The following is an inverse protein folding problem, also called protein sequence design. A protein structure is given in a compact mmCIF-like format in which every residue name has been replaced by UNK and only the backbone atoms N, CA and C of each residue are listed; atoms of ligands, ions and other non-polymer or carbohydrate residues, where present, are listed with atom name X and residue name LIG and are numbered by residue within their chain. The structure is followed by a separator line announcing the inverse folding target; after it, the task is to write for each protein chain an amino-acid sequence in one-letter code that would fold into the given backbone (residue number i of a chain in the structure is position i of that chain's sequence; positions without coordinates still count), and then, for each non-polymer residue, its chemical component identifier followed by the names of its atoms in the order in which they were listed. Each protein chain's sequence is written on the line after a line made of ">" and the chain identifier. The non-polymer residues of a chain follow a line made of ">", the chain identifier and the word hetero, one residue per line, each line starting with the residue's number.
data_IF_653723911182
#
_entry.id   IF_653723911182
#
_cell.length_a   1.000
_cell.length_b   1.000
_cell.length_c   1.000
_cell.angle_alpha   90.00
_cell.angle_beta   90.00
_cell.angle_gamma   90.00
#
_symmetry.space_group_name_H-M   'P 1'
#
loop_
_entity.id
_entity.type
_entity.pdbx_description
1 polymer ?
#
# COMPACT_ATOMS: atom_id res chain seq x y z
N UNK A 1 62.67 29.10 -35.62
CA UNK A 1 61.23 29.59 -35.58
C UNK A 1 60.47 27.74 -35.67
N UNK A 2 60.27 27.88 -33.90
CA UNK A 2 59.53 26.36 -33.70
C UNK A 2 58.12 26.55 -33.84
N UNK A 3 57.39 26.68 -34.47
CA UNK A 3 55.56 25.75 -34.10
C UNK A 3 55.26 24.90 -33.14
N UNK A 4 54.76 24.95 -32.29
CA UNK A 4 54.34 24.37 -31.32
C UNK A 4 52.69 24.15 -31.68
N UNK A 5 52.89 22.68 -32.07
CA UNK A 5 51.11 21.93 -32.29
C UNK A 5 50.75 21.38 -31.24
N UNK A 6 49.90 22.25 -30.60
CA UNK A 6 49.21 21.82 -29.30
C UNK A 6 47.60 21.07 -29.57
N UNK A 7 47.90 19.70 -29.20
CA UNK A 7 46.73 18.89 -29.55
C UNK A 7 45.76 19.17 -28.74
N UNK A 8 44.65 19.90 -28.92
CA UNK A 8 43.37 19.66 -28.00
C UNK A 8 42.92 18.38 -28.32
N UNK A 9 42.79 17.32 -27.12
CA UNK A 9 42.30 15.69 -27.12
C UNK A 9 40.52 16.36 -26.53
N UNK A 10 39.76 16.98 -27.08
CA UNK A 10 38.47 16.79 -26.68
C UNK A 10 37.79 15.60 -26.08
N UNK A 11 37.82 15.31 -25.11
CA UNK A 11 37.46 13.75 -24.40
C UNK A 11 35.81 14.55 -24.60
N UNK A 12 35.03 13.92 -25.38
CA UNK A 12 33.46 13.75 -25.62
C UNK A 12 33.14 12.85 -24.19
N UNK A 13 32.35 13.23 -23.03
CA UNK A 13 32.12 12.42 -22.11
C UNK A 13 30.52 12.18 -22.47
N UNK A 14 29.95 10.82 -23.32
CA UNK A 14 28.89 10.21 -23.34
C UNK A 14 28.66 10.43 -21.84
N UNK A 15 27.39 11.35 -21.49
CA UNK A 15 26.65 10.87 -20.71
C UNK A 15 25.41 10.27 -20.81
N UNK A 16 25.40 9.08 -20.71
CA UNK A 16 24.49 7.76 -20.49
C UNK A 16 23.54 8.10 -19.60
N UNK A 17 22.86 9.03 -19.35
CA UNK A 17 21.47 9.10 -18.98
C UNK A 17 20.81 8.36 -18.89
N UNK A 18 20.85 7.17 -18.52
CA UNK A 18 19.50 5.80 -17.94
C UNK A 18 17.94 6.76 -17.74
N UNK A 19 17.54 6.42 -19.35
CA UNK A 19 15.80 6.70 -18.92
C UNK A 19 14.98 6.21 -17.68
N UNK A 20 14.89 6.97 -16.50
CA UNK A 20 14.15 5.90 -15.41
C UNK A 20 12.91 6.15 -16.28
N UNK A 21 12.13 5.17 -17.07
CA UNK A 21 11.16 5.04 -17.88
C UNK A 21 9.84 5.06 -16.07
N UNK A 22 9.01 5.73 -16.57
CA UNK A 22 7.81 5.93 -16.51
C UNK A 22 6.97 5.16 -16.05
N UNK A 23 6.22 4.86 -14.87
CA UNK A 23 5.01 3.45 -14.44
C UNK A 23 4.05 3.84 -15.92
N UNK A 24 4.07 2.61 -16.42
CA UNK A 24 2.75 2.70 -17.25
C UNK A 24 1.26 2.28 -16.82
N UNK A 25 0.56 3.43 -16.42
CA UNK A 25 -0.59 3.44 -15.61
C UNK A 25 -1.61 2.80 -16.65
N UNK A 26 -1.55 2.38 -17.37
CA UNK A 26 -2.93 1.89 -18.65
C UNK A 26 -2.61 0.42 -18.55
N UNK A 27 -1.07 -0.07 -18.54
CA UNK A 27 -0.54 -1.89 -18.01
C UNK A 27 -0.78 -1.56 -16.79
N UNK A 28 -0.58 -0.97 -15.79
CA UNK A 28 -0.92 -1.80 -14.53
C UNK A 28 -2.49 -1.35 -14.25
N UNK A 29 -3.31 -1.24 -15.24
CA UNK A 29 -4.86 -1.27 -15.18
C UNK A 29 -5.10 -2.81 -15.77
N UNK A 30 -4.90 -2.72 -17.00
CA UNK A 30 -4.51 -4.36 -17.32
C UNK A 30 -4.48 -5.51 -16.35
N UNK A 31 -3.38 -5.14 -16.27
CA UNK A 31 -2.77 -5.88 -14.60
C UNK A 31 -3.87 -6.37 -13.42
N UNK A 32 -4.20 -5.04 -12.96
CA UNK A 32 -4.86 -4.67 -12.40
C UNK A 32 -6.77 -6.05 -12.47
N UNK A 33 -7.12 -6.35 -13.98
CA UNK A 33 -8.29 -7.08 -13.91
C UNK A 33 -7.78 -8.40 -13.48
N UNK A 34 -6.40 -9.17 -13.39
CA UNK A 34 -6.17 -10.36 -12.54
C UNK A 34 -6.20 -10.16 -11.03
N UNK A 35 -5.96 -9.19 -10.57
CA UNK A 35 -5.76 -8.40 -8.92
C UNK A 35 -7.37 -8.73 -8.46
N UNK A 36 -8.29 -8.04 -9.40
CA UNK A 36 -9.58 -8.07 -8.66
C UNK A 36 -10.50 -8.86 -8.97
N UNK A 37 -10.03 -9.94 -9.10
CA UNK A 37 -10.80 -11.47 -8.85
C UNK A 37 -10.58 -11.63 -7.50
N UNK A 38 -10.15 -11.48 -6.43
CA UNK A 38 -9.94 -11.33 -4.99
C UNK A 38 -10.17 -9.92 -4.52
N UNK A 39 -9.48 -8.77 -5.43
CA UNK A 39 -9.30 -7.43 -4.05
C UNK A 39 -10.21 -6.69 -4.78
N UNK A 40 -11.32 -6.78 -5.69
CA UNK A 40 -12.47 -5.69 -6.13
C UNK A 40 -11.75 -5.06 -7.34
N UNK A 41 -12.35 -4.69 -7.90
CA UNK A 41 -12.12 -3.82 -9.52
C UNK A 41 -11.36 -2.35 -9.39
N UNK A 42 -12.08 -2.05 -7.78
CA UNK A 42 -11.25 -0.72 -7.28
C UNK A 42 -9.93 -1.12 -6.19
N UNK A 43 -10.10 -2.09 -6.00
CA UNK A 43 -8.72 -2.57 -5.10
C UNK A 43 -9.12 -2.25 -3.87
N UNK A 44 -10.88 -2.86 -3.38
CA UNK A 44 -11.31 -1.61 -1.92
C UNK A 44 -10.95 -3.37 -1.36
N UNK A 45 -10.55 -4.81 -1.29
CA UNK A 45 -10.44 -5.88 -1.08
C UNK A 45 -11.96 -6.71 -1.03
N UNK A 46 -11.83 -7.74 -0.27
CA UNK A 46 -13.20 -8.16 -0.45
C UNK A 46 -13.25 -9.41 1.04
N UNK A 47 -14.56 -10.10 0.65
CA UNK A 47 -14.68 -11.10 1.77
C UNK A 47 -14.68 -10.80 3.07
N UNK A 48 -15.05 -9.21 3.69
CA UNK A 48 -15.16 -9.21 4.77
C UNK A 48 -13.60 -8.68 5.22
N UNK A 49 -12.51 -8.46 4.53
CA UNK A 49 -11.43 -8.64 4.78
C UNK A 49 -10.04 -9.76 4.78
N UNK A 50 -11.14 -10.65 4.52
CA UNK A 50 -10.05 -11.74 3.97
C UNK A 50 -9.30 -11.46 2.54
N UNK A 51 -9.66 -10.93 2.04
CA UNK A 51 -8.78 -9.92 0.71
C UNK A 51 -8.40 -8.36 1.44
N UNK A 52 -7.39 -7.78 1.50
CA UNK A 52 -7.06 -6.52 1.91
C UNK A 52 -7.74 -5.47 0.96
N UNK A 53 -8.12 -4.63 1.34
CA UNK A 53 -7.55 -3.46 0.62
C UNK A 53 -5.83 -3.10 0.18
N UNK A 54 -5.86 -2.91 -1.12
CA UNK A 54 -4.75 -2.63 -1.90
C UNK A 54 -5.03 -1.18 -2.88
N UNK A 55 -5.75 -0.71 -2.97
CA UNK A 55 -6.16 0.31 -3.61
C UNK A 55 -5.77 1.81 -2.61
N UNK A 56 -4.56 2.86 -2.78
CA UNK A 56 -4.04 3.78 -2.17
C UNK A 56 -3.22 3.46 -1.28
N UNK A 57 -2.61 2.30 -1.66
CA UNK A 57 -1.54 1.80 -0.94
C UNK A 57 -0.29 2.50 -1.41
N UNK A 58 1.10 2.68 -0.74
CA UNK A 58 2.36 3.26 -0.97
C UNK A 58 2.89 2.37 -1.93
N UNK A 59 3.39 3.02 -3.30
CA UNK A 59 4.06 2.59 -4.16
C UNK A 59 4.82 1.46 -3.73
N UNK A 60 5.82 1.95 -3.14
CA UNK A 60 7.46 1.18 -2.64
C UNK A 60 6.83 -0.24 -1.85
N UNK A 61 5.59 -0.18 -0.56
CA UNK A 61 5.57 -0.96 0.10
C UNK A 61 4.55 -1.97 -0.76
N UNK A 62 3.77 -1.77 -2.09
CA UNK A 62 3.21 -2.68 -3.26
C UNK A 62 4.22 -3.18 -3.60
N UNK A 63 5.18 -2.97 -4.48
CA UNK A 63 6.34 -3.26 -4.81
C UNK A 63 7.32 -4.43 -4.01
N UNK A 64 7.53 -3.95 -2.88
CA UNK A 64 8.40 -4.72 -1.88
C UNK A 64 7.34 -6.47 -1.50
N UNK A 65 6.00 -5.54 -1.21
CA UNK A 65 5.12 -6.94 -0.89
C UNK A 65 5.33 -8.23 -2.07
N UNK A 66 5.18 -7.28 -3.08
CA UNK A 66 5.01 -8.72 -4.64
C UNK A 66 6.37 -9.29 -4.61
N UNK A 67 7.13 -8.53 -4.74
CA UNK A 67 8.56 -8.96 -4.57
C UNK A 67 8.53 -10.51 -3.65
N UNK A 68 8.42 -9.75 -2.11
CA UNK A 68 8.18 -10.92 -0.56
C UNK A 68 7.27 -11.76 -0.88
N UNK A 69 6.41 -11.81 -1.77
CA UNK A 69 5.32 -13.41 -1.83
C UNK A 69 5.83 -13.91 -2.92
N UNK A 70 6.68 -13.57 -3.76
CA UNK A 70 7.88 -14.32 -5.48
C UNK A 70 8.88 -14.84 -4.62
N UNK A 71 9.08 -14.08 -3.95
CA UNK A 71 10.41 -14.61 -2.95
C UNK A 71 10.34 -15.77 -1.74
N UNK A 72 9.12 -16.06 -1.42
CA UNK A 72 8.42 -16.25 -0.59
C UNK A 72 9.19 -16.14 0.87
N UNK A 73 9.50 -14.59 1.13
CA UNK A 73 10.02 -14.01 2.28
C UNK A 73 8.57 -13.85 3.39
N UNK A 74 7.73 -13.97 2.49
CA UNK A 74 6.62 -13.31 2.81
C UNK A 74 5.44 -14.59 1.81
N UNK A 75 5.14 -15.22 3.34
CA UNK A 75 4.49 -16.61 2.95
C UNK A 75 2.82 -16.50 2.92
N UNK A 76 1.99 -16.35 1.34
CA UNK A 76 0.73 -16.29 1.10
C UNK A 76 0.57 -17.26 -0.11
N UNK A 77 0.20 -18.54 0.29
CA UNK A 77 -0.20 -19.69 -0.46
C UNK A 77 -1.05 -19.11 -2.14
N UNK A 78 -2.08 -18.31 -1.70
CA UNK A 78 -2.58 -17.73 -2.74
C UNK A 78 -2.67 -16.47 -3.36
N UNK A 79 -1.06 -16.12 -2.93
CA UNK A 79 -1.21 -14.63 -3.77
C UNK A 79 0.60 -15.47 -4.63
N UNK A 80 0.82 -16.48 -4.02
CA UNK A 80 1.92 -16.60 -4.74
C UNK A 80 1.77 -17.54 -6.27
N UNK A 81 0.82 -17.74 -6.66
CA UNK A 81 0.90 -18.37 -8.35
C UNK A 81 1.36 -17.35 -9.46
N UNK A 82 0.77 -15.79 -8.81
CA UNK A 82 -0.06 -14.34 -9.33
C UNK A 82 1.41 -13.57 -9.41
N UNK A 83 2.85 -13.55 -8.46
CA UNK A 83 3.80 -13.28 -8.31
C UNK A 83 4.86 -13.62 -8.86
N UNK A 84 4.77 -15.04 -9.54
CA UNK A 84 5.80 -15.25 -10.31
C UNK A 84 6.41 -14.48 -11.30
N UNK A 85 7.67 -14.38 -11.87
CA UNK A 85 8.36 -13.95 -12.13
C UNK A 85 7.83 -14.08 -13.97
N UNK A 86 7.20 -15.05 -14.49
CA UNK A 86 6.36 -14.99 -15.98
C UNK A 86 5.14 -14.71 -15.95
N UNK A 87 4.31 -14.41 -14.63
CA UNK A 87 3.19 -13.91 -14.32
C UNK A 87 3.07 -12.40 -14.20
N UNK A 88 4.19 -11.75 -13.60
CA UNK A 88 4.13 -10.54 -13.32
C UNK A 88 5.77 -9.83 -13.38
N UNK A 89 6.25 -9.95 -14.45
CA UNK A 89 7.86 -9.34 -14.44
C UNK A 89 7.86 -8.28 -13.02
N UNK A 90 9.31 -7.86 -13.54
CA UNK A 90 9.94 -6.01 -12.36
C UNK A 90 9.17 -5.11 -12.95
N UNK A 91 8.71 -5.11 -14.29
CA UNK A 91 8.09 -3.78 -14.72
C UNK A 91 6.96 -3.49 -14.47
N UNK A 92 6.09 -4.97 -14.54
CA UNK A 92 4.71 -4.90 -14.25
C UNK A 92 4.66 -4.87 -13.03
N UNK A 93 5.39 -4.98 -11.59
CA UNK A 93 5.37 -5.11 -10.39
C UNK A 93 5.21 -3.27 -10.42
N UNK A 94 6.10 -2.19 -11.31
CA UNK A 94 6.09 -1.10 -10.74
C UNK A 94 4.78 -1.06 -11.48
N UNK A 95 4.27 -0.78 -12.77
CA UNK A 95 2.84 -0.81 -13.54
C UNK A 95 2.08 -0.76 -12.28
N UNK A 96 1.76 -2.05 -12.17
CA UNK A 96 0.78 -2.35 -11.04
C UNK A 96 0.87 -1.36 -10.02
N UNK A 97 1.97 -1.45 -9.23
CA UNK A 97 2.50 -0.44 -8.07
C UNK A 97 2.00 0.85 -8.28
N UNK A 98 2.04 1.44 -9.24
CA UNK A 98 1.78 2.93 -9.48
C UNK A 98 0.56 2.86 -9.99
N UNK A 99 -0.53 2.29 -10.29
CA UNK A 99 -1.48 1.79 -10.22
C UNK A 99 -3.15 2.13 -9.69
N UNK A 100 -2.28 1.14 -8.42
CA UNK A 100 -3.20 0.64 -7.26
C UNK A 100 -3.27 2.10 -6.52
N UNK A 101 -2.12 2.49 -6.18
CA UNK A 101 -1.44 3.52 -5.42
C UNK A 101 -2.24 4.97 -6.10
N UNK A 102 -2.48 5.29 -7.04
CA UNK A 102 -2.88 6.13 -7.82
C UNK A 102 -5.33 5.89 -7.38
N UNK A 103 -5.38 4.94 -7.37
CA UNK A 103 -6.99 4.28 -6.92
C UNK A 103 -7.15 4.94 -5.56
N UNK A 104 -8.24 6.52 -5.13
CA UNK A 104 -8.33 7.21 -4.69
C UNK A 104 -10.24 6.13 -3.99
N UNK A 105 -10.29 6.16 -2.56
CA UNK A 105 -11.36 5.43 -2.64
C UNK A 105 -12.19 6.19 -1.33
N UNK A 106 -13.61 6.80 -1.62
CA UNK A 106 -13.99 7.42 -0.49
C UNK A 106 -14.51 7.17 0.76
N UNK A 107 -14.41 7.61 1.82
CA UNK A 107 -15.31 7.42 3.01
C UNK A 107 -16.42 7.76 3.57
N UNK A 108 -16.82 8.34 2.54
CA UNK A 108 -17.72 8.79 3.03
C UNK A 108 -19.23 8.50 1.27
N UNK A 109 -20.28 8.41 2.23
CA UNK A 109 -21.06 7.99 0.89
C UNK A 109 -21.49 8.82 -0.08
N UNK A 110 -21.38 9.25 -1.62
CA UNK A 110 -21.81 10.40 -2.34
C UNK A 110 -23.41 10.61 -2.03
N UNK A 111 -23.06 12.23 -2.34
CA UNK A 111 -24.24 13.05 -2.19
C UNK A 111 -24.73 13.34 -3.24
N UNK A 112 -26.23 12.54 -4.24
CA UNK A 112 -26.80 12.27 -5.33
C UNK A 112 -26.97 13.97 -5.62
N UNK A 113 -27.19 14.37 -6.17
CA UNK A 113 -27.79 15.94 -7.20
C UNK A 113 -29.29 15.50 -7.80
N UNK A 114 -29.50 14.23 -7.75
CA UNK A 114 -30.66 13.86 -8.05
C UNK A 114 -31.08 13.80 -10.21
N UNK A 115 -29.61 14.08 -10.71
CA UNK A 115 -29.68 13.94 -12.26
C UNK A 115 -28.84 12.31 -12.47
N UNK A 116 -27.98 12.13 -11.62
CA UNK A 116 -27.56 10.84 -12.12
C UNK A 116 -28.14 9.89 -12.47
N UNK A 117 -27.92 9.42 -13.45
CA UNK A 117 -28.93 7.75 -13.81
C UNK A 117 -28.15 6.37 -12.88
N UNK A 118 -28.98 5.45 -12.82
CA UNK A 118 -28.82 4.39 -11.82
C UNK A 118 -27.42 3.77 -11.93
N UNK A 119 -27.00 3.82 -13.15
CA UNK A 119 -25.27 2.99 -13.36
C UNK A 119 -24.23 4.21 -13.10
N UNK A 120 -24.47 5.45 -12.80
CA UNK A 120 -23.94 6.37 -12.26
C UNK A 120 -23.40 6.37 -11.00
N UNK A 121 -24.65 6.15 -10.37
CA UNK A 121 -24.86 6.13 -9.13
C UNK A 121 -24.09 4.69 -8.43
N UNK A 122 -24.34 3.76 -9.04
CA UNK A 122 -23.77 2.55 -8.68
C UNK A 122 -22.31 2.93 -8.63
N UNK A 123 -22.07 2.77 -9.58
CA UNK A 123 -20.29 3.35 -10.24
C UNK A 123 -19.72 4.24 -9.20
N UNK A 124 -20.76 4.88 -8.53
CA UNK A 124 -19.85 6.15 -7.39
C UNK A 124 -20.08 5.40 -6.17
N UNK A 125 -20.87 5.02 -6.09
CA UNK A 125 -20.68 4.19 -4.29
C UNK A 125 -20.05 2.51 -4.67
N UNK A 126 -19.36 2.27 -5.73
CA UNK A 126 -18.34 1.41 -5.84
C UNK A 126 -17.18 1.41 -5.27
N UNK A 127 -16.87 2.76 -5.46
CA UNK A 127 -15.59 3.58 -4.98
C UNK A 127 -15.53 4.36 -3.45
N UNK A 128 -16.56 3.97 -2.47
CA UNK A 128 -16.81 4.10 -1.50
C UNK A 128 -16.09 2.61 -0.50
N UNK A 129 -15.36 2.88 0.00
CA UNK A 129 -14.86 2.04 1.13
C UNK A 129 -14.81 2.83 2.97
N UNK A 130 -15.94 1.99 3.28
CA UNK A 130 -15.88 2.35 4.78
C UNK A 130 -15.33 1.34 5.72
N UNK A 131 -14.54 1.57 6.69
CA UNK A 131 -14.01 -0.07 7.35
C UNK A 131 -15.32 0.73 8.69
N UNK A 132 -16.00 -1.05 8.76
CA UNK A 132 -16.80 -0.78 10.62
C UNK A 132 -16.00 -0.50 11.63
N UNK A 133 -16.22 0.22 12.43
CA UNK A 133 -16.17 0.89 13.71
C UNK A 133 -15.51 -0.57 14.57
N UNK A 134 -14.18 -0.32 15.11
CA UNK A 134 -14.15 -1.38 15.82
C UNK A 134 -13.92 -0.54 17.73
N UNK A 135 -14.38 -1.78 18.54
CA UNK A 135 -14.40 -1.80 20.24
C UNK A 135 -13.13 -1.68 20.35
N UNK A 136 -13.17 -0.50 21.60
CA UNK A 136 -11.77 -0.33 22.51
C UNK A 136 -11.99 0.87 22.73
N UNK A 137 -9.97 1.42 23.61
CA UNK A 137 -10.20 2.44 24.06
C UNK A 137 -9.66 3.23 22.88
N UNK A 138 -10.62 4.58 22.33
CA UNK A 138 -10.00 5.31 21.56
C UNK A 138 -8.66 6.26 21.89
N UNK A 139 -9.06 6.82 23.24
CA UNK A 139 -7.87 7.45 23.98
C UNK A 139 -6.46 6.81 23.91
N UNK A 140 -6.49 5.50 24.14
CA UNK A 140 -5.41 4.63 24.67
C UNK A 140 -4.65 4.47 23.79
N UNK A 141 -5.56 4.10 22.21
CA UNK A 141 -5.23 3.64 21.28
C UNK A 141 -4.81 4.91 20.04
N UNK A 142 -4.94 6.33 20.46
CA UNK A 142 -4.25 7.46 19.66
C UNK A 142 -2.89 7.54 20.25
N UNK A 143 -3.03 7.46 21.79
CA UNK A 143 -1.51 7.63 22.51
C UNK A 143 -0.66 6.69 22.10
N UNK A 144 -0.97 5.18 21.89
CA UNK A 144 0.02 4.23 21.68
C UNK A 144 0.44 4.88 20.38
N UNK A 145 -0.83 4.59 18.74
CA UNK A 145 -0.45 4.87 17.95
C UNK A 145 0.57 6.42 17.72
N UNK A 146 0.51 7.48 17.76
CA UNK A 146 1.03 8.68 17.83
C UNK A 146 2.48 8.14 18.78
N UNK A 147 2.57 7.69 19.69
CA UNK A 147 4.22 7.27 19.94
C UNK A 147 4.90 5.94 19.61
N UNK A 148 4.18 5.05 18.80
CA UNK A 148 5.01 4.30 18.70
C UNK A 148 4.98 3.66 17.54
N UNK A 149 3.75 4.14 16.57
CA UNK A 149 3.27 3.84 15.22
C UNK A 149 3.73 5.02 13.92
N UNK A 150 2.90 5.70 14.51
CA UNK A 150 2.96 7.01 13.40
C UNK A 150 4.24 7.35 13.21
N UNK A 151 5.16 7.55 13.71
CA UNK A 151 6.94 7.98 13.25
C UNK A 151 6.89 7.05 11.66
N UNK A 152 6.62 6.02 11.60
CA UNK A 152 7.00 5.19 10.23
C UNK A 152 5.40 5.26 9.39
N UNK A 153 4.18 5.00 10.00
CA UNK A 153 2.82 5.05 9.28
C UNK A 153 2.42 6.20 8.97
N UNK A 154 2.65 7.67 9.30
CA UNK A 154 2.54 9.05 9.55
C UNK A 154 1.33 8.91 10.78
N UNK A 155 0.84 10.37 10.87
CA UNK A 155 0.37 10.80 12.31
C UNK A 155 -1.45 10.11 11.91
N UNK A 156 -1.72 10.40 10.65
CA UNK A 156 -2.65 10.25 10.00
C UNK A 156 -2.85 8.25 9.74
N UNK A 157 -2.11 7.86 9.66
CA UNK A 157 -2.15 6.12 9.69
C UNK A 157 -2.34 6.15 7.67
N UNK A 158 -2.03 6.81 6.82
CA UNK A 158 -2.09 7.01 5.16
C UNK A 158 -0.40 6.11 5.02
N UNK A 159 0.28 5.88 5.95
CA UNK A 159 1.78 5.67 5.21
C UNK A 159 2.81 6.83 4.57
N UNK A 160 3.66 6.26 4.38
CA UNK A 160 5.20 7.02 4.43
C UNK A 160 6.10 5.99 3.31
N UNK A 161 6.45 6.81 2.18
CA UNK A 161 7.63 5.61 1.57
C UNK A 161 7.20 4.24 1.74
N UNK A 162 7.88 3.38 2.13
CA UNK A 162 7.91 1.87 2.38
C UNK A 162 7.03 1.47 3.40
N UNK A 163 6.60 2.35 3.89
CA UNK A 163 5.58 2.09 4.94
C UNK A 163 4.48 2.19 4.55
N UNK A 164 3.53 1.04 4.96
CA UNK A 164 1.96 1.14 4.79
C UNK A 164 0.83 1.93 5.28
N UNK A 165 0.06 2.29 4.49
CA UNK A 165 -1.29 2.56 4.54
C UNK A 165 -1.87 1.42 6.06
N UNK A 166 -2.52 2.30 6.94
CA UNK A 166 -3.00 1.28 7.79
C UNK A 166 -4.73 2.04 7.92
N UNK A 167 -4.54 3.24 8.22
CA UNK A 167 -6.28 3.68 7.81
C UNK A 167 -6.89 3.26 6.34
N UNK A 168 -8.68 2.70 6.59
CA UNK A 168 -9.25 2.55 5.91
C UNK A 168 -8.77 0.66 5.55
N UNK A 169 -8.06 0.17 6.16
CA UNK A 169 -7.93 -1.27 6.22
C UNK A 169 -8.84 -1.82 6.96
N UNK A 170 -8.86 -3.06 6.40
CA UNK A 170 -9.70 -3.80 7.09
C UNK A 170 -9.55 -4.46 8.83
N UNK A 171 -10.33 -4.65 9.54
CA UNK A 171 -9.32 -4.84 11.21
C UNK A 171 -9.06 -5.79 11.26
N UNK A 172 -9.86 -6.71 10.76
CA UNK A 172 -9.27 -8.22 10.91
C UNK A 172 -7.59 -8.42 10.00
N UNK A 173 -7.86 -8.11 8.76
CA UNK A 173 -6.63 -8.21 8.42
C UNK A 173 -5.73 -7.69 8.95
N UNK A 174 -5.46 -6.17 9.55
CA UNK A 174 -4.61 -6.19 10.34
C UNK A 174 -4.36 -6.75 11.91
N UNK A 175 -5.23 -7.12 12.14
CA UNK A 175 -5.32 -7.66 13.15
C UNK A 175 -4.05 -9.35 12.95
N UNK A 176 -4.67 -10.04 11.89
CA UNK A 176 -4.06 -11.08 11.45
C UNK A 176 -2.13 -10.78 10.91
N UNK A 177 -2.24 -9.45 10.47
CA UNK A 177 -1.11 -9.20 10.38
C UNK A 177 0.11 -8.80 11.37
N UNK A 178 -0.89 -8.23 12.57
CA UNK A 178 0.13 -8.00 13.97
C UNK A 178 0.20 -9.22 14.47
N UNK A 179 -0.57 -10.04 14.19
CA UNK A 179 -0.26 -12.01 15.01
C UNK A 179 0.84 -12.76 14.34
N UNK A 180 0.90 -12.27 12.47
CA UNK A 180 1.76 -12.65 11.72
C UNK A 180 3.61 -12.17 12.02
N UNK A 181 3.16 -10.87 12.57
CA UNK A 181 4.71 -10.36 13.43
C UNK A 181 4.82 -10.88 14.58
N UNK A 182 3.82 -10.69 15.35
CA UNK A 182 4.67 -11.38 16.93
C UNK A 182 4.60 -12.79 16.67
N UNK A 183 4.61 -13.97 15.80
CA UNK A 183 4.79 -14.97 15.65
C UNK A 183 6.11 -15.19 15.21
N UNK A 184 6.65 -14.08 14.52
CA UNK A 184 8.19 -13.99 13.68
C UNK A 184 7.52 -15.04 12.00
N UNK A 185 6.63 -15.10 11.64
CA UNK A 185 5.77 -15.66 10.63
C UNK A 185 6.07 -14.23 9.05
N UNK A 186 5.80 -13.34 9.62
CA UNK A 186 6.32 -11.87 8.80
C UNK A 186 7.15 -11.33 9.26
N UNK A 187 8.31 -11.29 8.97
CA UNK A 187 9.28 -10.02 9.41
C UNK A 187 8.77 -8.85 9.14
N UNK A 188 8.74 -7.75 10.50
CA UNK A 188 8.36 -6.28 10.53
C UNK A 188 10.05 -5.92 10.09
N UNK A 189 10.12 -5.66 8.93
CA UNK A 189 11.61 -6.06 7.82
C UNK A 189 12.45 -4.69 8.03
N UNK A 190 11.94 -3.24 8.60
CA UNK A 190 13.03 -2.60 8.43
C UNK A 190 13.52 -1.90 9.31
N UNK A 191 15.40 -1.37 9.44
CA UNK A 191 15.69 -1.29 10.39
C UNK A 191 14.94 -0.68 11.44
N UNK A 192 15.31 -0.73 12.52
CA UNK A 192 14.79 0.06 13.83
C UNK A 192 12.85 0.10 14.22
N UNK A 193 12.71 -1.16 12.99
CA UNK A 193 10.77 -1.46 13.41
C UNK A 193 11.46 -2.68 14.64
N UNK A 194 11.78 -3.70 14.45
CA UNK A 194 12.16 -4.68 14.80
C UNK A 194 11.75 -4.98 16.42
N UNK A 195 10.90 -5.34 16.82
CA UNK A 195 10.35 -5.31 18.11
C UNK A 195 9.35 -4.50 18.48
N UNK A 196 8.79 -3.78 17.64
CA UNK A 196 8.01 -2.54 17.81
C UNK A 196 6.79 -2.97 18.73
N UNK A 197 6.27 -3.91 18.41
CA UNK A 197 4.87 -4.68 18.87
C UNK A 197 5.39 -5.53 19.88
N UNK A 198 6.26 -5.75 20.44
CA UNK A 198 6.51 -7.06 21.62
C UNK A 198 6.34 -6.47 22.65
N UNK A 199 5.84 -5.05 22.72
CA UNK A 199 6.26 -4.20 24.16
C UNK A 199 4.60 -4.24 24.34
N UNK A 200 3.66 -4.44 23.43
CA UNK A 200 2.20 -4.28 23.09
C UNK A 200 1.33 -4.92 23.19
N UNK A 201 0.43 -5.22 24.30
CA UNK A 201 -0.73 -6.11 25.31
C UNK A 201 -1.69 -6.11 24.15
N UNK A 202 -2.41 -7.43 23.90
CA UNK A 202 -3.53 -7.75 23.05
C UNK A 202 -4.53 -6.30 23.31
N UNK A 203 -4.46 -6.17 24.53
CA UNK A 203 -5.68 -4.96 24.85
C UNK A 203 -5.16 -3.59 24.07
N UNK A 204 -4.00 -3.40 23.85
CA UNK A 204 -3.23 -2.19 23.43
C UNK A 204 -3.27 -1.89 22.18
N UNK A 205 -3.28 -3.13 21.27
CA UNK A 205 -3.58 -3.84 19.80
C UNK A 205 -4.90 -3.45 19.53
N UNK A 206 -6.14 -3.48 20.26
CA UNK A 206 -7.49 -3.58 20.01
C UNK A 206 -7.62 -2.26 20.04
N UNK A 207 -7.22 -1.55 20.79
CA UNK A 207 -7.35 -0.18 21.13
C UNK A 207 -6.63 0.60 19.65
N UNK A 208 -5.65 0.42 19.17
CA UNK A 208 -4.71 1.01 18.21
C UNK A 208 -5.56 0.64 17.29
N UNK A 209 -6.02 -0.54 17.10
CA UNK A 209 -7.51 -0.75 15.86
C UNK A 209 -8.53 -0.19 15.92
N UNK A 210 -9.14 0.23 17.27
CA UNK A 210 -10.19 0.76 17.08
C UNK A 210 -10.11 2.16 17.10
N UNK A 211 -8.94 3.03 17.22
CA UNK A 211 -8.39 4.05 16.64
C UNK A 211 -8.53 4.39 15.40
N UNK A 212 -7.48 3.53 14.40
CA UNK A 212 -7.36 3.60 12.89
C UNK A 212 -8.59 3.38 12.01
N UNK A 213 -9.79 2.54 12.85
CA UNK A 213 -11.25 3.08 12.47
C UNK A 213 -11.39 4.12 12.48
N UNK A 214 -11.75 5.09 13.56
CA UNK A 214 -12.24 6.53 14.19
C UNK A 214 -11.68 7.28 13.30
N UNK A 215 -10.32 7.54 12.69
CA UNK A 215 -9.99 8.34 11.66
C UNK A 215 -10.23 8.59 10.83
N UNK A 216 -10.89 7.32 10.05
CA UNK A 216 -10.84 7.14 8.50
C UNK A 216 -11.55 7.71 7.94
N UNK A 217 -12.33 8.45 8.70
CA UNK A 217 -13.20 9.80 7.96
C UNK A 217 -13.02 11.07 7.73
N UNK A 218 -11.38 11.32 8.26
CA UNK A 218 -10.41 12.53 8.68
C UNK A 218 -10.59 12.95 7.27
N UNK A 219 -11.06 14.71 6.95
CA UNK A 219 -10.23 14.87 5.79
C UNK A 219 -8.79 15.11 5.38
N UNK A 220 -8.17 14.64 3.87
CA UNK A 220 -7.03 14.81 3.49
C UNK A 220 -6.52 16.15 3.47
#
# INVERSE_FOLDING_TARGET
>A
MLISLRNSLLVAALVCAGFVQAADLDKGKEINGTCAACHSDNGQGGKKGEYPRIAGQQIKYIETQLRNFRARTRVNIPMFPYTQERELSDEDIKDISAYLAGIKLDTKMPTYTGTEDALTRLLMAEKVMIIPRSEGDLANGEKIYQKQCAGCHGKTGKGKGMFPMLVGQYTNYLQRQVDLYLKGDRPHDEEGTVGVLNGLKAEDIKDVLAYLTSIQETEQ
#
